data_IF_321664873755
#
_entry.id   IF_321664873755
#
_cell.length_a   1.000
_cell.length_b   1.000
_cell.length_c   1.000
_cell.angle_alpha   90.00
_cell.angle_beta   90.00
_cell.angle_gamma   90.00
#
_symmetry.space_group_name_H-M   'P 1'
#
loop_
_entity.id
_entity.type
_entity.pdbx_description
1 polymer ?
#
# COMPACT_ATOMS: atom_id res chain seq x y z
N UNK A 1 -9.71 5.44 -24.05
CA UNK A 1 -8.73 6.09 -24.02
C UNK A 1 -7.69 5.52 -24.19
N UNK A 2 -6.59 5.59 -25.21
CA UNK A 2 -5.84 5.24 -25.37
C UNK A 2 -4.47 5.17 -23.92
N UNK A 3 -3.23 4.39 -24.37
CA UNK A 3 -2.33 4.86 -22.99
C UNK A 3 -2.13 6.01 -23.09
N UNK A 4 -1.68 7.14 -24.54
CA UNK A 4 -1.01 7.98 -24.40
C UNK A 4 -2.10 9.29 -24.43
N UNK A 5 -3.73 9.12 -24.49
CA UNK A 5 -4.49 9.92 -23.84
C UNK A 5 -4.79 9.91 -22.07
N UNK A 6 -4.66 8.52 -22.11
CA UNK A 6 -4.78 8.62 -20.41
C UNK A 6 -3.14 9.26 -19.38
N UNK A 7 -2.47 9.18 -19.92
CA UNK A 7 -1.11 9.65 -19.62
C UNK A 7 -1.30 11.39 -19.28
N UNK A 8 -1.75 11.88 -20.67
CA UNK A 8 -2.28 13.13 -21.01
C UNK A 8 -3.34 13.85 -20.08
N UNK A 9 -4.32 12.88 -20.02
CA UNK A 9 -5.75 12.79 -18.73
C UNK A 9 -4.82 13.27 -17.00
N UNK A 10 -4.46 12.24 -17.13
CA UNK A 10 -3.92 11.72 -15.56
C UNK A 10 -2.76 13.34 -15.27
N UNK A 11 -1.76 13.63 -16.30
CA UNK A 11 -1.11 14.52 -16.23
C UNK A 11 -1.60 16.66 -15.70
N UNK A 12 -2.58 16.43 -16.58
CA UNK A 12 -4.00 17.23 -16.63
C UNK A 12 -4.85 17.63 -15.41
N UNK A 13 -5.20 16.59 -15.07
CA UNK A 13 -5.58 16.29 -13.41
C UNK A 13 -5.41 16.01 -12.15
N UNK A 14 -3.90 16.01 -12.13
CA UNK A 14 -3.25 16.58 -10.82
C UNK A 14 -2.56 17.87 -10.97
N UNK A 15 -2.25 18.53 -12.31
CA UNK A 15 -2.10 19.79 -12.58
C UNK A 15 -3.40 20.53 -12.00
N UNK A 16 -4.49 20.36 -12.03
CA UNK A 16 -5.64 20.95 -11.78
C UNK A 16 -5.73 20.90 -10.08
N UNK A 17 -5.56 19.61 -9.82
CA UNK A 17 -5.48 19.66 -8.13
C UNK A 17 -4.32 20.34 -7.30
N UNK A 18 -3.38 20.39 -7.86
CA UNK A 18 -2.16 20.99 -7.22
C UNK A 18 -2.29 22.97 -7.61
N UNK A 19 -3.17 22.92 -8.78
CA UNK A 19 -3.08 24.66 -8.47
C UNK A 19 -4.49 25.05 -7.46
N UNK A 20 -5.05 24.41 -7.03
CA UNK A 20 -6.08 24.17 -5.71
C UNK A 20 -5.69 24.46 -4.43
N UNK A 21 -4.41 23.91 -4.55
CA UNK A 21 -3.64 23.65 -3.09
C UNK A 21 -2.60 24.68 -2.88
N UNK A 22 -1.44 24.87 -4.30
CA UNK A 22 -0.50 25.80 -4.36
C UNK A 22 -0.85 26.61 -5.18
N UNK A 23 -0.61 28.03 -5.01
CA UNK A 23 -0.62 29.40 -5.70
C UNK A 23 0.64 29.86 -6.12
N UNK A 24 2.23 29.37 -6.19
CA UNK A 24 3.12 30.10 -5.76
C UNK A 24 4.31 29.57 -6.41
N UNK A 25 4.18 27.85 -6.81
CA UNK A 25 5.51 27.41 -7.18
C UNK A 25 4.86 26.34 -8.25
N UNK A 26 5.23 26.48 -9.63
CA UNK A 26 5.62 25.21 -10.41
C UNK A 26 5.88 24.30 -10.21
N UNK A 27 5.26 23.00 -9.92
CA UNK A 27 6.13 22.16 -9.34
C UNK A 27 6.64 21.22 -10.50
N UNK A 28 7.53 20.35 -9.88
CA UNK A 28 8.77 19.73 -10.53
C UNK A 28 7.88 18.41 -10.91
N UNK A 29 8.48 17.44 -12.16
CA UNK A 29 8.17 16.64 -12.40
C UNK A 29 9.45 15.10 -12.75
N UNK A 30 8.67 14.37 -12.62
CA UNK A 30 9.75 12.91 -13.37
C UNK A 30 8.94 12.57 -13.93
N UNK A 31 9.22 11.68 -15.22
CA UNK A 31 8.01 10.81 -16.25
C UNK A 31 9.27 9.29 -16.02
N UNK A 32 8.53 8.08 -15.82
CA UNK A 32 8.89 6.84 -16.24
C UNK A 32 7.81 5.82 -16.89
N UNK A 33 7.82 4.94 -17.28
CA UNK A 33 6.55 4.44 -18.09
C UNK A 33 5.67 4.03 -17.06
N UNK A 34 5.70 3.97 -16.21
CA UNK A 34 4.53 3.35 -15.10
C UNK A 34 4.48 4.24 -14.42
N UNK A 35 4.83 5.68 -14.06
CA UNK A 35 4.81 6.83 -12.81
C UNK A 35 5.17 8.09 -13.40
N UNK A 36 4.24 9.03 -12.71
CA UNK A 36 4.23 10.04 -12.82
C UNK A 36 4.87 10.80 -11.90
N UNK A 37 5.98 11.16 -11.01
CA UNK A 37 6.21 11.47 -9.80
C UNK A 37 5.73 13.18 -10.17
N UNK A 38 5.33 14.11 -8.81
CA UNK A 38 5.36 15.51 -9.15
C UNK A 38 5.58 16.02 -7.86
N UNK A 39 5.81 17.35 -7.74
CA UNK A 39 6.26 17.82 -6.30
C UNK A 39 6.47 19.68 -6.25
N UNK A 40 6.43 19.51 -5.07
CA UNK A 40 7.42 20.76 -4.16
C UNK A 40 8.66 20.28 -3.97
N UNK A 41 9.26 19.28 -3.57
CA UNK A 41 10.36 18.65 -3.24
C UNK A 41 11.70 18.48 -4.26
N UNK A 42 12.89 18.76 -3.90
CA UNK A 42 13.78 19.13 -4.71
C UNK A 42 13.79 17.93 -6.00
N UNK A 43 14.22 18.21 -7.26
CA UNK A 43 14.62 17.71 -8.53
C UNK A 43 15.53 16.39 -8.01
N UNK A 44 16.31 16.51 -7.28
CA UNK A 44 17.06 14.51 -6.86
C UNK A 44 15.81 13.94 -6.04
N UNK A 45 15.06 14.71 -5.20
CA UNK A 45 14.47 14.07 -4.66
C UNK A 45 13.45 13.21 -5.15
N UNK A 46 12.79 13.95 -6.12
CA UNK A 46 11.87 13.48 -7.22
C UNK A 46 12.08 12.31 -8.03
N UNK A 47 13.36 12.65 -8.43
CA UNK A 47 14.58 11.90 -9.62
C UNK A 47 14.80 10.62 -8.47
N UNK A 48 14.88 10.46 -7.50
CA UNK A 48 14.97 9.23 -6.11
C UNK A 48 13.41 8.34 -6.20
N UNK A 49 12.78 9.10 -5.85
CA UNK A 49 11.07 8.57 -6.25
C UNK A 49 11.08 7.96 -6.85
N UNK A 50 11.06 8.33 -7.88
CA UNK A 50 10.69 8.00 -9.52
C UNK A 50 11.73 6.41 -9.70
N UNK A 51 13.13 6.51 -9.09
CA UNK A 51 13.61 5.50 -9.47
C UNK A 51 13.10 3.86 -8.28
N UNK A 52 12.84 4.93 -7.16
CA UNK A 52 12.14 3.56 -6.19
C UNK A 52 11.15 2.82 -6.85
N UNK A 53 10.50 4.02 -7.57
CA UNK A 53 8.81 3.29 -7.56
C UNK A 53 8.83 2.42 -9.01
N UNK A 54 9.85 3.12 -9.72
CA UNK A 54 10.15 2.15 -11.47
C UNK A 54 10.60 0.65 -10.51
N UNK A 55 11.95 0.03 -9.39
CA UNK A 55 12.41 -0.56 -8.46
C UNK A 55 11.17 -1.48 -7.75
N UNK A 56 10.12 -0.79 -7.22
CA UNK A 56 8.96 -1.27 -6.96
C UNK A 56 7.99 -2.06 -7.56
N UNK A 57 7.39 -0.88 -9.16
CA UNK A 57 7.16 -1.92 -10.41
C UNK A 57 7.52 -2.99 -10.62
N UNK A 58 8.93 -3.09 -10.72
CA UNK A 58 9.19 -4.37 -11.35
C UNK A 58 8.83 -5.74 -9.94
N UNK A 59 9.37 -5.74 -8.97
CA UNK A 59 8.68 -6.43 -7.79
C UNK A 59 7.78 -6.62 -7.65
N UNK A 60 6.12 -5.48 -8.55
CA UNK A 60 4.60 -5.85 -8.35
C UNK A 60 4.68 -6.99 -9.08
N UNK A 61 5.19 -6.60 -10.38
CA UNK A 61 5.23 -7.40 -11.42
C UNK A 61 5.81 -9.04 -11.46
N UNK A 62 6.68 -8.95 -10.84
CA UNK A 62 7.46 -10.50 -10.63
C UNK A 62 6.60 -11.12 -9.36
N UNK A 63 5.95 -10.26 -8.03
CA UNK A 63 4.96 -10.86 -7.81
C UNK A 63 4.00 -11.53 -7.81
N UNK A 64 3.25 -11.00 -8.96
CA UNK A 64 1.60 -10.98 -9.56
C UNK A 64 1.71 -11.42 -10.80
N UNK A 65 2.98 -11.93 -11.27
CA UNK A 65 3.21 -12.62 -12.49
C UNK A 65 2.23 -11.52 -14.16
N UNK A 66 2.21 -10.56 -13.52
CA UNK A 66 2.13 -9.29 -14.95
C UNK A 66 3.20 -9.67 -15.91
N UNK A 67 3.51 -9.97 -16.33
CA UNK A 67 5.01 -10.26 -17.48
C UNK A 67 4.91 -9.17 -18.66
N UNK A 68 3.82 -8.66 -19.00
CA UNK A 68 3.67 -7.41 -19.97
C UNK A 68 2.44 -6.62 -19.44
N UNK A 69 2.57 -5.50 -20.46
CA UNK A 69 1.65 -4.14 -19.88
C UNK A 69 1.94 -3.50 -18.65
N UNK A 70 1.00 -2.84 -18.73
CA UNK A 70 1.01 -1.48 -17.47
C UNK A 70 0.51 -2.21 -16.51
N UNK A 71 1.37 -1.60 -15.33
CA UNK A 71 0.62 -1.86 -14.20
C UNK A 71 -0.37 -1.04 -13.63
N UNK A 72 -0.70 0.14 -14.08
CA UNK A 72 -1.64 1.01 -14.17
C UNK A 72 -2.13 0.82 -15.40
N UNK A 73 -3.71 1.19 -15.66
CA UNK A 73 -4.33 2.53 -16.91
C UNK A 73 -3.48 3.77 -16.69
N UNK A 74 -2.85 4.11 -17.93
CA UNK A 74 -1.81 5.45 -17.99
C UNK A 74 -0.76 5.05 -16.85
N UNK A 75 0.08 5.84 -16.04
CA UNK A 75 0.71 6.47 -15.39
C UNK A 75 -0.19 6.72 -13.87
N UNK A 76 0.72 5.91 -12.72
CA UNK A 76 0.07 6.14 -11.50
C UNK A 76 0.86 7.58 -11.38
N UNK A 77 0.39 8.76 -10.71
CA UNK A 77 0.67 10.10 -10.44
C UNK A 77 0.59 10.07 -8.86
N UNK A 78 2.35 10.39 -8.59
CA UNK A 78 2.91 9.93 -7.15
C UNK A 78 2.89 11.74 -6.80
N UNK A 79 2.36 12.43 -5.95
CA UNK A 79 2.76 13.44 -5.35
C UNK A 79 3.18 13.27 -4.16
N UNK A 80 4.56 14.03 -4.18
CA UNK A 80 5.17 14.25 -3.21
C UNK A 80 5.54 16.06 -2.12
N UNK A 81 5.07 15.97 -1.40
CA UNK A 81 5.18 17.45 -0.32
C UNK A 81 6.29 17.12 0.41
N UNK A 82 6.66 18.02 0.18
CA UNK A 82 8.13 18.50 0.86
C UNK A 82 8.20 18.93 2.84
N UNK A 83 7.16 19.63 2.76
CA UNK A 83 6.27 19.56 4.25
C UNK A 83 5.14 19.48 4.38
N UNK A 84 5.21 18.77 5.42
CA UNK A 84 3.68 18.76 6.34
C UNK A 84 2.81 19.30 5.79
N UNK A 85 2.50 20.84 5.92
CA UNK A 85 1.87 21.67 5.46
C UNK A 85 1.28 21.49 4.22
N UNK A 86 2.13 21.47 3.29
CA UNK A 86 1.24 21.22 1.54
C UNK A 86 0.69 20.10 1.46
N UNK A 87 0.58 18.64 2.24
CA UNK A 87 0.76 17.06 2.40
C UNK A 87 -1.34 17.43 3.00
N UNK A 88 -0.96 18.60 4.06
CA UNK A 88 -2.50 18.67 4.74
C UNK A 88 -3.22 19.50 4.34
N UNK A 89 -2.50 20.78 3.68
CA UNK A 89 -3.65 21.16 2.49
C UNK A 89 -4.54 20.47 0.96
N UNK A 90 -3.23 19.37 0.46
CA UNK A 90 -3.87 18.62 0.22
C UNK A 90 -5.28 17.77 0.46
N UNK A 91 -4.83 17.58 1.70
CA UNK A 91 -5.91 16.38 2.24
C UNK A 91 -7.34 17.30 2.29
N UNK A 92 -7.00 18.85 2.94
CA UNK A 92 -7.87 19.39 3.17
C UNK A 92 -9.18 20.36 2.04
N UNK A 93 -8.30 20.59 0.98
CA UNK A 93 -8.35 21.30 -0.27
C UNK A 93 -8.93 19.75 -1.24
N UNK A 94 -8.92 18.92 -1.15
CA UNK A 94 -8.81 17.67 -2.24
C UNK A 94 -9.97 16.71 -2.03
N UNK A 95 -9.23 16.34 -0.57
CA UNK A 95 -10.45 15.54 0.30
C UNK A 95 -11.68 15.95 1.13
N UNK A 96 -11.61 17.24 1.28
CA UNK A 96 -12.37 18.15 2.00
C UNK A 96 -12.54 16.82 3.77
N UNK A 97 -10.83 16.67 3.92
CA UNK A 97 -10.90 15.70 5.49
C UNK A 97 -9.40 15.95 5.98
N UNK A 98 -9.69 16.42 7.39
CA UNK A 98 -8.83 16.41 8.39
C UNK A 98 -7.73 15.47 8.25
N UNK A 99 -6.49 15.82 8.63
CA UNK A 99 -5.14 15.05 8.01
C UNK A 99 -4.78 14.47 9.48
N UNK A 100 -4.83 13.00 10.58
CA UNK A 100 -4.47 13.03 11.06
C UNK A 100 -2.61 12.78 11.10
N UNK A 101 -2.00 13.36 12.56
CA UNK A 101 -0.62 13.86 13.13
C UNK A 101 0.09 12.38 11.93
N UNK A 102 -0.13 11.40 12.25
CA UNK A 102 0.54 9.95 12.13
C UNK A 102 0.45 9.65 10.47
N UNK A 103 -0.88 10.30 9.74
CA UNK A 103 -0.77 9.98 8.35
C UNK A 103 0.09 11.03 7.58
N UNK A 104 0.47 9.89 6.79
CA UNK A 104 1.67 10.75 6.19
C UNK A 104 1.56 10.11 4.59
N UNK A 105 0.97 9.80 4.02
CA UNK A 105 1.14 9.07 2.79
C UNK A 105 -0.84 8.33 2.79
N UNK A 106 -1.37 8.88 1.36
CA UNK A 106 -2.45 7.53 1.00
C UNK A 106 -2.76 7.09 -0.52
N UNK A 107 -3.53 6.62 -0.88
CA UNK A 107 -3.68 6.21 -2.03
C UNK A 107 -5.08 6.69 -2.44
N UNK A 108 -5.31 6.62 -3.75
CA UNK A 108 -6.87 6.94 -4.27
C UNK A 108 -6.67 6.41 -5.52
N UNK A 109 -7.56 5.25 -5.83
CA UNK A 109 -7.89 4.97 -7.16
C UNK A 109 -9.46 5.02 -7.53
N UNK A 110 -10.20 5.66 -8.32
CA UNK A 110 -10.84 5.25 -8.30
C UNK A 110 -11.63 4.38 -9.74
N UNK A 111 -13.00 3.89 -9.73
CA UNK A 111 -13.75 2.89 -10.66
C UNK A 111 -13.54 3.25 -11.86
N UNK A 112 -13.67 4.49 -12.25
CA UNK A 112 -13.32 4.87 -13.45
C UNK A 112 -11.87 5.18 -13.75
N UNK A 113 -10.85 5.18 -12.85
CA UNK A 113 -9.13 5.22 -12.64
C UNK A 113 -9.03 6.99 -13.70
N UNK A 114 -9.80 7.46 -13.28
CA UNK A 114 -9.77 8.66 -13.88
C UNK A 114 -8.86 9.47 -12.40
N UNK A 115 -8.90 9.04 -11.28
CA UNK A 115 -8.42 9.57 -10.02
C UNK A 115 -7.41 8.30 -9.64
N UNK A 116 -5.92 8.38 -10.42
CA UNK A 116 -5.33 7.25 -9.62
C UNK A 116 -3.80 7.55 -9.27
N UNK A 117 -4.05 8.53 -8.16
CA UNK A 117 -2.82 8.81 -7.56
C UNK A 117 -2.33 8.57 -6.01
N UNK A 118 -0.97 8.40 -5.77
CA UNK A 118 -0.56 8.52 -4.41
C UNK A 118 0.06 10.16 -4.15
N UNK A 119 -0.26 10.32 -2.51
CA UNK A 119 0.34 11.73 -2.32
C UNK A 119 0.99 11.11 -0.56
N UNK A 120 2.26 11.68 -0.95
CA UNK A 120 3.62 11.56 -0.05
C UNK A 120 3.45 12.87 1.21
N UNK A 121 4.05 12.73 1.71
CA UNK A 121 4.64 14.11 3.00
C UNK A 121 6.15 13.32 2.80
N UNK A 122 7.35 14.29 2.45
CA UNK A 122 8.38 13.68 2.77
C UNK A 122 8.96 12.97 4.10
N UNK A 123 9.31 12.03 4.48
CA UNK A 123 9.65 12.45 5.50
C UNK A 123 10.86 11.85 6.55
N UNK A 124 10.98 11.76 5.23
CA UNK A 124 13.08 11.82 4.51
C UNK A 124 13.45 10.23 5.15
N UNK A 125 14.64 9.53 4.69
CA UNK A 125 15.06 8.20 4.52
C UNK A 125 15.52 7.77 5.35
N UNK A 126 15.09 8.47 6.89
CA UNK A 126 15.87 7.82 8.39
C UNK A 126 14.65 6.74 8.78
N UNK A 127 15.35 5.40 9.12
CA UNK A 127 14.35 4.58 9.62
C UNK A 127 14.69 4.26 11.07
N UNK A 128 13.18 4.07 11.60
CA UNK A 128 12.75 3.78 13.04
C UNK A 128 12.39 3.05 13.69
N UNK A 129 11.89 2.71 14.43
CA UNK A 129 10.97 1.62 14.97
C UNK A 129 9.92 2.17 14.50
N UNK A 130 9.29 3.09 14.82
CA UNK A 130 7.74 4.03 15.17
C UNK A 130 7.82 4.58 13.14
N UNK A 131 8.79 4.56 12.44
CA UNK A 131 8.54 5.35 10.77
C UNK A 131 9.88 4.29 10.06
N UNK A 132 8.91 4.00 9.27
CA UNK A 132 9.62 2.84 7.89
C UNK A 132 10.43 4.35 7.03
N UNK A 133 10.48 5.30 7.04
CA UNK A 133 11.36 6.32 6.33
C UNK A 133 10.05 6.19 4.92
N UNK A 134 10.09 7.29 4.06
CA UNK A 134 9.78 7.77 2.85
C UNK A 134 10.04 6.30 1.81
N UNK A 135 10.57 5.54 1.40
CA UNK A 135 10.68 4.16 0.52
C UNK A 135 9.94 3.02 1.04
N UNK A 136 9.70 3.24 2.66
CA UNK A 136 8.99 2.15 2.73
C UNK A 136 7.07 2.57 2.47
N UNK A 137 6.91 3.89 2.71
CA UNK A 137 6.13 4.18 2.28
C UNK A 137 5.64 4.82 1.24
N UNK A 138 6.28 4.98 0.36
CA UNK A 138 6.50 4.87 -1.07
C UNK A 138 5.65 3.29 -1.32
N UNK A 139 6.33 2.13 -1.04
CA UNK A 139 6.23 1.14 -1.60
C UNK A 139 4.76 0.38 -1.48
N UNK A 140 4.55 0.80 0.13
CA UNK A 140 3.15 0.47 0.85
C UNK A 140 1.82 1.41 0.05
N UNK A 141 2.12 2.30 0.06
CA UNK A 141 0.90 3.36 -1.35
C UNK A 141 0.37 2.73 -2.05
N UNK A 142 1.87 2.44 -3.28
CA UNK A 142 1.87 2.47 -4.47
C UNK A 142 1.15 1.10 -4.52
N UNK A 143 2.07 -0.10 -3.55
CA UNK A 143 1.16 -1.52 -3.74
C UNK A 143 -0.37 -1.37 -3.24
N UNK A 144 -0.86 -0.30 -2.14
CA UNK A 144 -2.27 -0.10 -2.20
C UNK A 144 -2.89 0.19 -3.57
N UNK A 145 -2.48 1.01 -4.08
CA UNK A 145 -2.81 1.45 -5.31
C UNK A 145 -2.99 0.56 -6.59
N UNK A 146 -1.78 -0.41 -6.67
CA UNK A 146 -1.60 -1.33 -7.53
C UNK A 146 -3.12 -2.18 -7.32
N UNK A 147 -3.44 -2.55 -5.70
CA UNK A 147 -4.55 -3.90 -5.77
C UNK A 147 -5.76 -3.61 -5.60
N UNK A 148 -5.61 -1.77 -5.69
CA UNK A 148 -7.44 -0.96 -5.82
C UNK A 148 -7.82 -0.88 -7.08
N UNK A 149 -6.73 -1.31 -7.88
CA UNK A 149 -6.88 -1.12 -9.36
C UNK A 149 -8.23 -1.97 -9.86
N UNK A 150 -8.52 -3.31 -9.38
CA UNK A 150 -9.36 -3.53 -10.33
C UNK A 150 -11.17 -3.31 -9.40
N UNK A 151 -11.02 -1.91 -8.83
CA UNK A 151 -11.95 -1.32 -8.38
C UNK A 151 -12.43 -2.06 -7.06
N UNK A 152 -12.28 -3.16 -6.63
CA UNK A 152 -12.80 -4.08 -5.57
C UNK A 152 -12.38 -3.30 -4.43
N UNK A 153 -13.25 -3.35 -3.22
CA UNK A 153 -12.81 -2.82 -1.59
C UNK A 153 -11.99 -4.22 -1.20
N UNK A 154 -10.99 -3.82 -1.20
CA UNK A 154 -10.16 -4.73 -0.63
C UNK A 154 -10.01 -4.70 1.23
N UNK A 155 -9.57 -5.52 2.21
CA UNK A 155 -9.73 -5.18 3.75
C UNK A 155 -8.26 -4.69 3.83
N UNK A 156 -8.01 -3.92 4.97
CA UNK A 156 -7.24 -2.77 4.97
C UNK A 156 -5.75 -3.65 5.65
N UNK A 157 -6.32 -4.78 6.17
CA UNK A 157 -4.89 -4.96 6.50
C UNK A 157 -4.11 -6.42 5.05
N UNK A 158 -4.65 -6.58 4.64
CA UNK A 158 -4.45 -7.37 3.22
C UNK A 158 -3.68 -6.30 2.59
N UNK A 159 -4.08 -4.96 1.98
CA UNK A 159 -3.64 -4.23 1.45
C UNK A 159 -2.16 -3.54 2.04
N UNK A 160 -2.55 -2.87 3.08
CA UNK A 160 -1.25 -2.69 4.19
C UNK A 160 -0.25 -4.09 4.15
N UNK A 161 -0.53 -5.13 4.66
CA UNK A 161 -0.12 -6.12 4.59
C UNK A 161 0.81 -7.10 3.40
N UNK A 162 0.26 -6.58 2.23
CA UNK A 162 1.16 -6.47 0.98
C UNK A 162 2.06 -5.59 1.12
N UNK A 163 1.48 -4.13 1.10
CA UNK A 163 3.27 -2.96 1.01
C UNK A 163 4.12 -3.63 2.26
N UNK A 164 3.45 -3.69 3.44
CA UNK A 164 4.67 -3.95 4.56
C UNK A 164 5.72 -5.35 3.79
N UNK A 165 5.20 -6.35 3.52
CA UNK A 165 5.87 -7.94 2.88
C UNK A 165 6.55 -7.03 1.56
N UNK A 166 6.36 -6.62 0.87
CA UNK A 166 6.94 -6.09 -0.17
C UNK A 166 8.19 -5.03 0.15
N UNK A 167 7.68 -3.96 1.10
CA UNK A 167 8.86 -3.62 1.96
C UNK A 167 9.87 -3.89 2.61
N UNK A 168 9.67 -5.36 3.29
CA UNK A 168 10.51 -6.10 3.87
C UNK A 168 11.41 -6.80 3.01
N UNK A 169 11.09 -7.23 1.76
CA UNK A 169 12.22 -7.88 0.64
C UNK A 169 13.12 -6.62 -0.21
N UNK A 170 12.57 -5.53 0.00
CA UNK A 170 13.41 -4.14 -0.49
C UNK A 170 14.51 -3.60 0.59
N UNK A 171 13.99 -3.78 1.46
CA UNK A 171 14.67 -3.50 3.07
C UNK A 171 14.83 -4.75 4.39
N UNK A 172 15.15 -5.70 4.34
CA UNK A 172 15.18 -6.56 5.37
C UNK A 172 15.69 -7.06 5.95
N UNK A 173 16.49 -5.65 6.68
CA UNK A 173 17.23 -5.05 7.91
C UNK A 173 16.60 -4.09 8.25
N UNK A 174 15.33 -3.26 7.98
CA UNK A 174 14.60 -2.47 8.44
C UNK A 174 14.29 -2.61 9.68
N UNK A 175 14.47 -1.52 11.16
CA UNK A 175 14.31 -1.68 12.36
C UNK A 175 12.73 -2.17 12.54
N UNK A 176 12.14 -0.67 11.53
CA UNK A 176 10.89 -0.56 11.36
C UNK A 176 10.10 -1.92 11.02
N UNK A 177 10.42 -2.67 10.28
CA UNK A 177 10.14 -4.06 9.69
C UNK A 177 10.25 -4.73 10.64
N UNK A 178 11.32 -4.72 11.40
CA UNK A 178 11.78 -6.02 12.37
C UNK A 178 10.72 -5.71 13.50
N UNK A 179 10.61 -4.46 13.80
CA UNK A 179 9.67 -4.12 15.27
C UNK A 179 8.32 -4.48 15.14
N UNK A 180 7.46 -4.84 13.25
CA UNK A 180 6.05 -5.45 13.37
C UNK A 180 5.87 -6.67 13.78
N UNK A 181 6.83 -7.52 13.91
CA UNK A 181 6.55 -8.96 14.53
C UNK A 181 5.94 -8.37 16.35
N UNK A 182 6.61 -7.67 16.82
CA UNK A 182 6.16 -7.63 17.95
C UNK A 182 5.07 -6.19 18.12
N UNK A 183 4.90 -5.60 17.84
CA UNK A 183 3.70 -4.76 17.77
C UNK A 183 2.34 -6.10 17.40
N UNK A 184 2.48 -6.60 16.48
CA UNK A 184 2.02 -7.59 15.95
C UNK A 184 1.00 -8.58 17.06
N UNK A 185 1.83 -9.01 17.87
CA UNK A 185 2.02 -9.95 19.07
C UNK A 185 0.95 -9.21 20.30
N UNK A 186 0.92 -8.00 20.27
CA UNK A 186 0.80 -6.81 21.28
C UNK A 186 -0.88 -6.25 20.99
N UNK A 187 -1.04 -6.55 19.63
CA UNK A 187 -2.19 -6.28 18.94
C UNK A 187 -3.16 -7.41 19.31
N UNK A 188 -3.00 -8.57 19.02
CA UNK A 188 -3.66 -9.82 19.26
C UNK A 188 -3.97 -10.06 20.83
N UNK A 189 -3.25 -9.48 21.62
CA UNK A 189 -3.59 -9.93 23.11
C UNK A 189 -4.95 -9.44 23.15
N UNK A 190 -5.71 -8.18 22.54
CA UNK A 190 -6.65 -7.10 22.55
C UNK A 190 -8.06 -8.43 22.05
N UNK A 191 -7.25 -9.53 20.91
CA UNK A 191 -8.44 -10.04 19.90
C UNK A 191 -10.03 -11.06 20.63
N UNK A 192 -10.77 -10.61 20.17
CA UNK A 192 -12.38 -11.00 20.84
C UNK A 192 -12.32 -12.19 20.56
N UNK A 193 -12.56 -12.89 19.41
CA UNK A 193 -12.49 -13.72 18.23
C UNK A 193 -11.44 -14.21 17.31
N UNK A 194 -11.28 -15.41 17.25
CA UNK A 194 -10.38 -15.32 16.47
C UNK A 194 -10.62 -15.04 14.39
N UNK A 195 -12.06 -14.75 14.65
CA UNK A 195 -12.22 -14.60 13.03
C UNK A 195 -12.25 -12.77 13.02
N UNK A 196 -12.48 -12.37 14.26
CA UNK A 196 -12.15 -10.91 14.25
C UNK A 196 -10.78 -10.26 13.51
N UNK A 197 -9.87 -10.75 13.37
CA UNK A 197 -8.78 -10.38 12.59
C UNK A 197 -9.06 -10.39 11.55
N UNK A 198 -9.74 -10.91 10.85
CA UNK A 198 -10.06 -10.44 9.20
C UNK A 198 -10.75 -9.28 8.83
N UNK A 199 -11.68 -8.48 10.21
CA UNK A 199 -12.86 -7.53 9.91
C UNK A 199 -11.85 -6.69 9.72
N UNK A 200 -12.31 -5.22 9.14
CA UNK A 200 -12.15 -3.92 9.45
C UNK A 200 -12.86 -2.96 10.00
N UNK A 201 -11.68 -2.56 10.85
CA UNK A 201 -11.66 -1.48 12.30
C UNK A 201 -11.59 -2.33 13.35
N UNK A 202 -11.49 -4.01 13.61
CA UNK A 202 -10.56 -4.44 14.70
C UNK A 202 -9.51 -4.17 14.99
N UNK A 203 -8.80 -3.37 14.02
CA UNK A 203 -7.13 -2.68 14.73
C UNK A 203 -7.53 -1.37 14.01
N UNK A 204 -6.97 -0.63 15.21
CA UNK A 204 -6.24 0.36 15.30
C UNK A 204 -5.50 0.81 13.51
N UNK A 205 -5.02 2.54 13.01
CA UNK A 205 -4.08 2.65 11.90
C UNK A 205 -3.11 1.99 12.09
N UNK A 206 -2.32 2.30 13.28
CA UNK A 206 -1.37 1.73 13.64
C UNK A 206 -0.77 -0.02 13.53
N UNK A 207 -1.76 -0.65 14.35
CA UNK A 207 -1.81 -2.19 14.49
C UNK A 207 -2.48 -2.79 13.04
N UNK A 208 -3.25 -2.70 12.36
CA UNK A 208 -3.54 -3.18 10.96
C UNK A 208 -2.09 -3.31 10.16
N UNK A 209 -1.27 -2.79 10.23
CA UNK A 209 -0.10 -2.85 8.95
C UNK A 209 0.45 -4.00 9.57
N UNK A 210 0.97 -3.72 11.15
CA UNK A 210 2.16 -4.83 11.85
C UNK A 210 0.96 -6.49 11.62
N UNK A 211 -0.32 -6.26 11.82
CA UNK A 211 -1.25 -7.37 11.84
C UNK A 211 -0.80 -8.10 10.78
N UNK A 212 -1.46 -7.15 9.57
CA UNK A 212 -1.69 -7.67 8.13
C UNK A 212 -0.27 -8.05 7.72
N UNK A 213 1.00 -7.33 7.96
CA UNK A 213 2.31 -7.81 7.71
C UNK A 213 2.29 -9.18 7.84
N UNK A 214 2.21 -9.74 9.25
CA UNK A 214 2.89 -11.11 9.68
C UNK A 214 1.34 -11.99 9.42
N UNK A 215 0.61 -11.32 8.80
CA UNK A 215 -0.86 -12.25 8.28
C UNK A 215 -0.46 -12.90 7.12
N UNK A 216 -0.03 -11.53 5.80
CA UNK A 216 0.58 -11.67 4.83
C UNK A 216 2.08 -13.10 4.62
N UNK A 217 2.65 -12.32 5.39
CA UNK A 217 3.79 -13.28 5.64
C UNK A 217 3.66 -14.55 5.97
N UNK A 218 2.90 -14.70 7.01
CA UNK A 218 2.70 -16.32 7.52
C UNK A 218 1.51 -16.70 6.01
N UNK A 219 0.44 -16.23 5.32
CA UNK A 219 -0.36 -16.97 4.46
C UNK A 219 0.39 -17.63 3.49
N UNK A 220 1.60 -17.15 2.71
CA UNK A 220 2.56 -16.71 1.72
C UNK A 220 3.27 -17.97 2.06
N UNK A 221 3.94 -17.94 3.71
CA UNK A 221 4.91 -19.22 4.38
C UNK A 221 4.19 -20.47 3.60
N UNK A 222 3.01 -20.80 4.49
CA UNK A 222 1.68 -21.59 4.71
C UNK A 222 1.30 -22.20 3.29
N UNK A 223 1.15 -21.19 2.35
CA UNK A 223 0.82 -22.04 1.47
C UNK A 223 1.29 -21.47 -0.20
N UNK A 224 2.36 -21.27 -0.12
CA UNK A 224 3.61 -20.34 -1.35
C UNK A 224 2.81 -19.34 -2.05
N UNK A 225 3.74 -18.46 -2.40
CA UNK A 225 3.31 -16.80 -3.04
C UNK A 225 2.53 -16.92 -4.49
N UNK A 226 2.42 -17.96 -5.05
CA UNK A 226 1.07 -18.91 -6.35
C UNK A 226 -0.07 -18.64 -5.32
N UNK A 227 -0.15 -19.35 -4.39
CA UNK A 227 -1.81 -19.28 -3.47
C UNK A 227 -2.27 -18.24 -3.02
N UNK A 228 -1.60 -17.60 -2.43
CA UNK A 228 -1.06 -15.86 -2.20
C UNK A 228 -2.05 -14.99 -3.27
N UNK A 229 -1.16 -15.12 -4.31
CA UNK A 229 -1.61 -14.55 -5.38
C UNK A 229 -3.13 -14.97 -6.39
N UNK A 230 -3.37 -16.07 -6.03
CA UNK A 230 -4.34 -16.45 -6.40
C UNK A 230 -5.71 -16.02 -5.37
N UNK A 231 -5.04 -15.80 -4.09
CA UNK A 231 -6.31 -15.57 -2.90
C UNK A 231 -6.25 -14.37 -3.31
N UNK A 232 -5.59 -13.30 -3.53
CA UNK A 232 -5.69 -12.08 -3.94
C UNK A 232 -6.20 -11.63 -4.91
N UNK A 233 -6.56 -12.59 -6.30
CA UNK A 233 -6.79 -12.19 -7.46
C UNK A 233 -8.80 -12.55 -6.83
N UNK A 234 -8.88 -13.56 -6.11
CA UNK A 234 -10.47 -14.29 -6.12
C UNK A 234 -11.15 -12.78 -5.47
N UNK A 235 -10.16 -11.69 -4.28
CA UNK A 235 -10.89 -10.54 -3.34
C UNK A 235 -11.08 -10.37 -4.35
N UNK A 236 -10.21 -9.12 -5.18
CA UNK A 236 -10.11 -8.20 -6.06
C UNK A 236 -11.45 -8.67 -7.34
N UNK A 237 -11.58 -9.69 -7.53
CA UNK A 237 -13.23 -10.66 -7.93
C UNK A 237 -14.27 -10.71 -7.58
N UNK A 238 -14.39 -9.85 -6.34
CA UNK A 238 -15.35 -9.70 -5.54
C UNK A 238 -15.89 -10.68 -4.48
N UNK A 239 -14.66 -12.09 -4.29
CA UNK A 239 -15.33 -13.09 -3.56
C UNK A 239 -15.06 -12.68 -2.04
N UNK A 240 -15.52 -13.29 -1.13
CA UNK A 240 -15.42 -12.76 0.18
C UNK A 240 -14.10 -13.41 1.00
N UNK A 241 -13.68 -12.64 1.51
CA UNK A 241 -12.83 -13.07 2.64
C UNK A 241 -12.64 -14.98 2.64
N UNK A 242 -13.95 -14.84 3.38
CA UNK A 242 -14.09 -16.52 4.01
C UNK A 242 -14.38 -17.54 3.01
N UNK A 243 -14.66 -17.34 1.83
CA UNK A 243 -14.89 -17.91 0.80
C UNK A 243 -13.69 -18.20 0.19
N UNK A 244 -12.80 -17.36 -0.36
CA UNK A 244 -11.67 -17.32 -0.91
C UNK A 244 -10.43 -17.97 -0.23
N UNK A 245 -10.65 -17.96 1.39
CA UNK A 245 -9.50 -18.93 2.39
C UNK A 245 -10.14 -20.48 2.23
N UNK A 246 -11.35 -20.52 2.21
CA UNK A 246 -11.84 -22.20 1.67
C UNK A 246 -11.62 -22.41 0.40
N UNK A 247 -11.78 -21.74 -0.87
CA UNK A 247 -11.14 -22.07 -1.82
C UNK A 247 -9.58 -22.39 -2.20
N UNK A 248 -8.96 -21.59 -1.63
CA UNK A 248 -7.59 -21.28 -2.15
C UNK A 248 -7.00 -22.23 -0.78
N UNK A 249 -6.70 -22.23 0.78
CA UNK A 249 -6.12 -22.82 1.54
C UNK A 249 -6.91 -24.45 2.06
N UNK A 250 -7.65 -24.59 1.36
CA UNK A 250 -8.49 -26.00 1.93
C UNK A 250 -7.46 -27.09 2.21
N UNK A 251 -7.48 -27.85 3.04
CA UNK A 251 -9.01 -28.01 4.21
C UNK A 251 -8.84 -26.97 4.99
N UNK A 252 -7.91 -25.46 5.06
CA UNK A 252 -8.39 -24.86 5.85
C UNK A 252 -9.51 -23.98 6.19
N UNK A 253 -10.29 -23.44 7.15
CA UNK A 253 -11.81 -21.97 7.22
C UNK A 253 -10.63 -20.80 7.60
N UNK A 254 -11.21 -19.92 7.73
CA UNK A 254 -11.15 -18.64 8.23
C UNK A 254 -10.61 -18.62 9.61
N UNK A 255 -11.90 -19.41 10.68
CA UNK A 255 -11.25 -19.74 12.19
C UNK A 255 -10.41 -20.30 12.12
N UNK A 256 -9.77 -21.83 11.69
CA UNK A 256 -8.61 -22.21 11.29
C UNK A 256 -7.52 -21.77 11.25
N UNK A 257 -7.34 -20.75 10.16
CA UNK A 257 -6.83 -20.05 9.31
C UNK A 257 -5.81 -18.74 10.79
N UNK A 258 -7.04 -18.41 11.46
CA UNK A 258 -6.88 -17.55 12.52
C UNK A 258 -5.97 -17.86 13.30
N UNK A 259 -6.73 -18.67 13.88
CA UNK A 259 -6.03 -19.47 14.99
C UNK A 259 -4.20 -20.30 14.87
N UNK A 260 -4.30 -20.33 13.70
CA UNK A 260 -2.85 -21.83 13.50
C UNK A 260 -1.89 -20.30 13.24
N UNK A 261 -2.32 -18.89 12.35
CA UNK A 261 -1.62 -17.70 12.43
C UNK A 261 -1.36 -17.47 13.96
N UNK A 262 -2.15 -16.82 14.57
CA UNK A 262 -1.76 -16.31 16.34
C UNK A 262 -0.69 -17.57 16.82
N UNK A 263 -1.54 -18.78 16.66
CA UNK A 263 -0.20 -19.79 17.44
C UNK A 263 1.41 -19.32 16.81
N UNK A 264 1.42 -19.28 15.58
CA UNK A 264 2.69 -19.01 15.02
C UNK A 264 3.43 -18.04 15.61
N UNK A 265 2.65 -16.86 15.89
CA UNK A 265 3.47 -15.42 16.24
C UNK A 265 4.27 -15.88 17.58
N UNK A 266 2.80 -16.79 18.63
CA UNK A 266 3.60 -16.77 20.60
C UNK A 266 4.13 -17.78 20.33
N UNK A 267 4.99 -18.43 19.43
CA UNK A 267 6.10 -19.72 19.08
C UNK A 267 5.59 -20.52 20.07
N UNK A 268 4.51 -20.95 20.35
CA UNK A 268 3.91 -22.40 21.11
C UNK A 268 4.07 -23.53 19.53
N UNK A 269 5.48 -24.36 19.60
CA UNK A 269 5.45 -25.34 18.25
C UNK A 269 4.50 -26.67 19.45
N UNK A 270 3.71 -27.12 18.16
CA UNK A 270 2.88 -28.07 18.30
C UNK A 270 3.97 -29.41 18.78
#
# INVERSE_FOLDING_TARGET
LSKDEFNDFREQRIDKLWERVSNDDRPRFVKTDDFFVYGDAPAARLQQVAEWADEHGKRLRTMFGEKTGQLFKGRLAIVVFKERFGYTEWNQVVHSRETPRAMTGHSVVSPSFEDAYVVLQDVGDVVTPESGGMRIQLIDHVTGAFLKRSGARLPQWLVRGVGLTLAAQADSKSDYIAGLKGSAVDALQGLGKPEDLFADGTFSPRQVGAVGYTLVSYMIKAGGGGRFVRFVRNLQNGTAVAASVKAIYAPTDLKRLAISYVQSLSGKKR
#
